data_IF_138815894414
#
_entry.id   IF_138815894414
#
_cell.length_a   1.000
_cell.length_b   1.000
_cell.length_c   1.000
_cell.angle_alpha   90.00
_cell.angle_beta   90.00
_cell.angle_gamma   90.00
#
_symmetry.space_group_name_H-M   'P 1'
#
loop_
_entity.id
_entity.type
_entity.pdbx_description
1 polymer ?
#
# COMPACT_ATOMS: atom_id res chain seq x y z
N UNK A 1 -30.53 -15.11 24.64
CA UNK A 1 -29.81 -15.72 23.60
C UNK A 1 -28.98 -14.14 22.70
N UNK A 2 -28.21 -13.56 22.69
CA UNK A 2 -27.25 -12.30 22.26
C UNK A 2 -27.32 -12.63 20.56
N UNK A 3 -28.68 -12.12 19.54
CA UNK A 3 -28.65 -12.21 18.19
C UNK A 3 -27.47 -11.42 17.63
N UNK A 4 -26.77 -9.98 18.66
CA UNK A 4 -25.95 -9.22 18.05
C UNK A 4 -24.63 -9.15 17.70
N UNK A 5 -23.82 -10.39 17.96
CA UNK A 5 -22.70 -11.40 17.61
C UNK A 5 -22.50 -11.71 16.29
N UNK A 6 -23.51 -12.43 15.25
CA UNK A 6 -23.88 -12.93 14.23
C UNK A 6 -23.28 -11.67 13.28
N UNK A 7 -23.85 -10.32 13.66
CA UNK A 7 -24.21 -9.80 12.26
C UNK A 7 -22.43 -8.84 12.38
N UNK A 8 -21.81 -9.07 13.34
CA UNK A 8 -20.64 -8.30 13.25
C UNK A 8 -19.27 -9.27 12.61
N UNK A 9 -20.01 -10.25 12.83
CA UNK A 9 -19.22 -11.81 12.52
C UNK A 9 -19.29 -11.48 10.72
N UNK A 10 -20.36 -11.49 10.17
CA UNK A 10 -20.66 -11.93 8.27
C UNK A 10 -19.85 -9.82 8.09
N UNK A 11 -20.38 -9.28 8.66
CA UNK A 11 -19.55 -7.48 7.96
C UNK A 11 -18.05 -7.64 7.71
N UNK A 12 -17.55 -7.93 9.17
CA UNK A 12 -16.57 -8.56 9.22
C UNK A 12 -15.35 -9.58 7.89
N UNK A 13 -16.23 -10.36 7.85
CA UNK A 13 -15.72 -11.48 6.70
C UNK A 13 -16.09 -10.76 5.33
N UNK A 14 -17.39 -10.03 5.16
CA UNK A 14 -17.15 -9.47 4.01
C UNK A 14 -16.70 -8.09 3.87
N UNK A 15 -16.20 -7.57 4.12
CA UNK A 15 -14.79 -6.43 4.25
C UNK A 15 -13.60 -6.77 4.41
N UNK A 16 -13.06 -8.05 5.04
CA UNK A 16 -12.18 -8.64 4.71
C UNK A 16 -12.32 -9.37 3.10
N UNK A 17 -13.13 -10.01 3.05
CA UNK A 17 -12.67 -10.67 1.05
C UNK A 17 -13.26 -9.90 0.41
N UNK A 18 -13.94 -8.73 0.52
CA UNK A 18 -13.94 -7.76 -0.96
C UNK A 18 -12.64 -6.42 -0.66
N UNK A 19 -11.85 -6.75 0.61
CA UNK A 19 -10.34 -5.86 0.54
C UNK A 19 -10.07 -6.55 -0.28
N UNK A 20 -9.90 -7.90 0.46
CA UNK A 20 -8.78 -8.49 -0.48
C UNK A 20 -9.26 -8.60 -2.33
N UNK A 21 -10.12 -8.67 -2.59
CA UNK A 21 -10.55 -8.84 -4.23
C UNK A 21 -10.21 -7.08 -4.25
N UNK A 22 -10.05 -6.27 -3.62
CA UNK A 22 -9.28 -4.97 -4.18
C UNK A 22 -8.02 -4.58 -4.09
N UNK A 23 -7.26 -5.18 -3.42
CA UNK A 23 -5.82 -5.51 -3.52
C UNK A 23 -5.25 -6.31 -4.68
N UNK A 24 -6.30 -7.87 -4.90
CA UNK A 24 -5.59 -8.18 -6.25
C UNK A 24 -5.83 -7.89 -7.25
N UNK A 25 -7.33 -7.19 -7.01
CA UNK A 25 -7.64 -5.73 -8.55
C UNK A 25 -6.69 -5.01 -9.13
N UNK A 26 -6.32 -3.79 -7.92
CA UNK A 26 -5.17 -3.10 -7.96
C UNK A 26 -3.85 -3.83 -8.48
N UNK A 27 -3.62 -4.56 -7.57
CA UNK A 27 -2.21 -5.47 -8.74
C UNK A 27 -2.27 -5.68 -9.88
N UNK A 28 -3.45 -6.56 -10.56
CA UNK A 28 -3.44 -6.54 -11.70
C UNK A 28 -3.97 -5.11 -12.90
N UNK A 29 -3.97 -4.60 -12.47
CA UNK A 29 -4.07 -2.67 -12.60
C UNK A 29 -3.09 -2.34 -13.07
N UNK A 30 -1.96 -2.74 -11.81
CA UNK A 30 -0.93 -2.56 -12.07
C UNK A 30 -0.30 -2.40 -13.19
N UNK A 31 -0.10 -3.86 -13.40
CA UNK A 31 0.87 -5.00 -14.05
C UNK A 31 -0.13 -4.38 -15.48
N UNK A 32 -1.11 -4.03 -16.23
CA UNK A 32 -1.67 -3.56 -17.18
C UNK A 32 -1.19 -2.25 -17.25
N UNK A 33 -1.09 -1.10 -16.51
CA UNK A 33 -1.12 -0.08 -16.13
C UNK A 33 1.00 0.22 -16.79
N UNK A 34 1.31 -0.75 -16.06
CA UNK A 34 2.82 -1.32 -16.64
C UNK A 34 3.10 -1.39 -18.41
N UNK A 35 2.26 -2.03 -19.01
CA UNK A 35 2.59 -2.08 -20.18
C UNK A 35 2.16 -0.67 -20.91
N UNK A 36 0.66 -0.47 -20.05
CA UNK A 36 0.36 1.27 -21.16
C UNK A 36 1.72 1.60 -21.10
N UNK A 37 2.31 1.88 -20.07
CA UNK A 37 3.88 2.79 -19.72
C UNK A 37 4.56 2.28 -20.84
N UNK A 38 5.20 0.90 -21.03
CA UNK A 38 5.99 0.49 -21.61
C UNK A 38 5.53 0.91 -23.45
N UNK A 39 3.88 1.25 -23.84
CA UNK A 39 3.99 1.57 -24.88
C UNK A 39 3.95 2.42 -25.49
N UNK A 40 3.56 3.45 -24.60
CA UNK A 40 3.47 4.92 -24.62
C UNK A 40 5.21 5.10 -24.80
N UNK A 41 6.29 4.72 -23.74
CA UNK A 41 7.41 4.58 -23.54
C UNK A 41 7.97 4.56 -25.77
N UNK A 42 7.79 3.32 -25.90
CA UNK A 42 7.79 3.35 -27.53
C UNK A 42 7.42 3.67 -28.23
N UNK A 43 6.75 4.51 -28.40
CA UNK A 43 5.48 5.44 -29.16
C UNK A 43 4.75 4.95 -29.65
N UNK A 44 4.11 3.28 -29.27
CA UNK A 44 3.22 2.96 -29.86
C UNK A 44 2.02 3.14 -29.63
N UNK A 45 1.65 3.76 -28.33
CA UNK A 45 0.27 4.08 -27.85
C UNK A 45 0.25 5.94 -28.36
N UNK A 46 -0.48 5.94 -28.72
CA UNK A 46 -1.16 7.56 -29.23
C UNK A 46 -2.27 8.00 -27.56
N UNK A 47 -1.60 8.26 -26.46
CA UNK A 47 -1.91 8.32 -25.40
C UNK A 47 -1.02 9.99 -24.78
N UNK A 48 -1.63 10.59 -23.88
CA UNK A 48 -0.42 11.28 -22.98
C UNK A 48 0.53 10.73 -22.07
N UNK A 49 1.42 11.35 -22.12
CA UNK A 49 2.54 10.62 -20.92
C UNK A 49 1.50 10.44 -19.18
N UNK A 50 0.54 12.04 -19.41
CA UNK A 50 0.37 12.03 -17.87
C UNK A 50 -0.75 10.89 -17.73
N UNK A 51 -1.21 10.34 -19.05
CA UNK A 51 -2.47 9.27 -18.72
C UNK A 51 -1.74 7.79 -18.77
N UNK A 52 -0.07 7.69 -19.19
CA UNK A 52 0.29 6.29 -19.23
C UNK A 52 0.85 6.59 -17.84
N UNK A 53 1.69 7.31 -16.81
CA UNK A 53 1.60 7.31 -15.74
C UNK A 53 0.72 7.28 -14.24
N UNK A 54 -0.63 7.46 -14.82
CA UNK A 54 -1.71 7.78 -14.25
C UNK A 54 -2.18 5.90 -14.23
N UNK A 55 -2.43 5.37 -15.52
CA UNK A 55 -2.35 4.10 -15.52
C UNK A 55 -1.53 3.05 -14.48
N UNK A 56 -0.30 3.66 -13.61
CA UNK A 56 0.56 2.83 -13.26
C UNK A 56 0.47 3.47 -11.45
N UNK A 57 0.32 4.80 -11.57
CA UNK A 57 0.04 5.20 -10.00
C UNK A 57 -1.13 5.48 -9.21
N UNK A 58 -2.01 5.29 -10.15
CA UNK A 58 -3.58 5.33 -9.25
C UNK A 58 -3.74 4.06 -8.95
N UNK A 59 -3.67 2.41 -9.93
CA UNK A 59 -4.10 1.54 -8.84
C UNK A 59 -2.57 1.20 -7.87
N UNK A 60 -1.42 1.94 -7.85
CA UNK A 60 -0.63 1.87 -6.70
C UNK A 60 -0.99 2.31 -5.76
N UNK A 61 -1.63 3.48 -6.08
CA UNK A 61 -2.13 4.36 -4.78
C UNK A 61 -3.28 3.77 -4.03
N UNK A 62 -4.23 3.10 -4.78
CA UNK A 62 -5.49 2.36 -4.65
C UNK A 62 -4.86 1.11 -3.37
N UNK A 63 -3.69 0.30 -4.33
CA UNK A 63 -3.09 -0.60 -3.60
C UNK A 63 -2.91 -0.38 -1.92
N UNK A 64 -2.03 0.33 -1.94
CA UNK A 64 -1.54 0.93 -0.90
C UNK A 64 -2.66 1.20 0.10
N UNK A 65 -3.14 2.02 0.02
CA UNK A 65 -4.30 3.02 0.50
C UNK A 65 -5.64 1.39 1.25
N UNK A 66 -5.65 0.58 0.49
CA UNK A 66 -6.40 -0.42 0.47
C UNK A 66 -5.74 -1.67 1.59
N UNK A 67 -4.80 -1.64 1.33
CA UNK A 67 -3.97 -2.41 2.62
C UNK A 67 -3.59 -1.80 3.81
N UNK A 68 -3.26 -0.42 3.34
CA UNK A 68 -3.37 0.45 4.97
C UNK A 68 -4.72 0.41 5.70
N UNK A 69 -5.76 0.79 4.91
CA UNK A 69 -7.47 0.45 5.48
C UNK A 69 -7.64 -1.20 6.20
N UNK A 70 -7.13 -2.05 5.39
CA UNK A 70 -7.01 -3.75 6.27
C UNK A 70 -6.34 -3.64 7.76
N UNK A 71 -4.82 -3.11 7.27
CA UNK A 71 -3.70 -2.92 8.54
C UNK A 71 -4.28 -2.08 9.64
N UNK A 72 -5.22 -1.07 9.24
CA UNK A 72 -5.10 -0.16 10.67
C UNK A 72 -6.64 -0.75 11.58
N UNK A 73 -7.80 -1.27 10.69
CA UNK A 73 -8.64 -1.70 11.52
C UNK A 73 -8.18 -3.17 12.27
N UNK A 74 -6.85 -4.24 12.12
CA UNK A 74 -7.02 -5.25 12.44
C UNK A 74 -5.89 -5.07 13.54
N UNK A 75 -4.90 -4.15 13.70
CA UNK A 75 -3.46 -4.38 14.04
C UNK A 75 -3.36 -2.59 14.82
N UNK A 76 -3.58 -2.78 16.12
CA UNK A 76 -3.33 -1.33 17.06
C UNK A 76 -1.64 -1.26 16.89
N UNK A 77 -1.19 -0.91 15.67
CA UNK A 77 0.00 -0.55 15.43
C UNK A 77 -0.06 1.26 15.60
N UNK A 78 1.56 1.10 16.15
CA UNK A 78 1.58 3.04 16.54
C UNK A 78 1.53 3.74 15.69
N UNK A 79 1.09 5.39 15.94
CA UNK A 79 0.51 6.12 14.94
C UNK A 79 1.96 6.46 13.91
N UNK A 80 2.66 6.15 13.92
CA UNK A 80 4.24 6.24 13.33
C UNK A 80 3.74 5.21 12.11
N UNK A 81 3.90 4.09 12.37
CA UNK A 81 3.60 3.16 11.59
C UNK A 81 1.72 3.03 10.40
N UNK A 82 1.21 3.59 11.16
CA UNK A 82 -0.05 4.19 10.66
C UNK A 82 0.14 5.17 9.52
N UNK A 83 0.96 5.80 9.68
CA UNK A 83 0.94 6.98 8.37
C UNK A 83 2.15 6.51 7.28
N UNK A 84 2.65 5.58 7.51
CA UNK A 84 3.72 5.66 6.36
C UNK A 84 3.22 4.95 5.16
N UNK A 85 1.72 3.99 5.25
CA UNK A 85 1.36 3.60 3.95
C UNK A 85 0.12 5.16 3.40
N UNK A 86 -0.29 5.60 3.71
CA UNK A 86 -1.10 6.88 3.04
C UNK A 86 0.05 8.14 3.00
N UNK A 87 0.27 8.56 3.66
CA UNK A 87 1.76 9.23 3.43
C UNK A 87 2.47 8.57 1.53
N UNK A 88 3.13 7.36 1.56
CA UNK A 88 3.29 6.43 0.44
C UNK A 88 2.16 6.68 -0.85
N UNK A 89 1.07 6.70 -0.36
CA UNK A 89 -0.08 6.80 -1.69
C UNK A 89 0.14 7.91 -2.54
N UNK A 90 0.34 8.99 -1.55
CA UNK A 90 0.06 10.09 -1.67
C UNK A 90 1.38 10.91 -2.21
N UNK A 91 2.34 9.97 -1.84
CA UNK A 91 3.33 10.50 -2.63
C UNK A 91 3.20 9.76 -4.10
N UNK A 92 3.01 8.76 -4.26
CA UNK A 92 2.64 8.01 -5.83
C UNK A 92 1.81 8.94 -6.48
N UNK A 93 0.61 8.88 -5.77
CA UNK A 93 -0.01 10.66 -6.42
C UNK A 93 0.85 11.35 -7.05
N UNK A 94 1.44 11.98 -6.21
CA UNK A 94 2.09 13.30 -6.72
C UNK A 94 3.25 12.86 -7.98
N UNK A 95 4.06 11.57 -7.89
CA UNK A 95 4.78 11.61 -8.76
C UNK A 95 3.95 11.13 -10.46
N UNK A 96 2.38 11.27 -10.21
CA UNK A 96 2.16 11.04 -11.47
C UNK A 96 2.56 12.61 -12.60
N UNK A 97 2.56 13.20 -11.54
CA UNK A 97 3.42 14.49 -12.47
C UNK A 97 4.41 14.53 -12.66
N UNK A 98 5.40 14.09 -12.80
CA UNK A 98 6.82 13.64 -12.56
C UNK A 98 6.99 13.75 -14.33
N UNK A 99 5.88 13.39 -15.40
CA UNK A 99 5.85 12.71 -16.59
C UNK A 99 6.80 11.39 -16.88
N UNK A 100 8.05 11.53 -17.97
CA UNK A 100 8.40 9.51 -18.00
C UNK A 100 9.66 9.62 -16.83
N UNK A 101 9.99 10.25 -15.86
CA UNK A 101 9.87 9.74 -14.15
C UNK A 101 9.17 9.07 -13.57
N UNK A 102 7.90 9.50 -13.81
CA UNK A 102 6.48 8.94 -12.67
C UNK A 102 6.89 7.49 -12.36
N UNK A 103 7.07 6.56 -13.13
CA UNK A 103 6.88 4.69 -13.16
C UNK A 103 8.25 4.48 -12.02
N UNK A 104 9.53 5.28 -12.30
CA UNK A 104 10.68 4.82 -11.99
C UNK A 104 10.51 5.57 -9.99
N UNK A 105 9.87 7.09 -9.77
CA UNK A 105 9.83 7.63 -8.85
C UNK A 105 8.71 6.76 -7.88
N UNK A 106 7.60 6.30 -8.06
CA UNK A 106 6.31 5.77 -7.83
C UNK A 106 6.79 4.17 -7.65
N UNK A 107 7.92 3.22 -8.33
CA UNK A 107 8.52 2.25 -7.53
C UNK A 107 9.63 2.38 -6.72
N UNK A 108 10.24 3.45 -6.62
CA UNK A 108 10.99 3.90 -5.45
C UNK A 108 10.82 4.25 -4.07
N UNK A 109 9.54 5.14 -4.43
CA UNK A 109 8.57 5.40 -3.42
C UNK A 109 7.91 4.39 -2.79
N UNK A 110 7.24 3.42 -3.50
CA UNK A 110 6.79 1.85 -2.90
C UNK A 110 8.26 1.15 -2.14
N UNK A 111 9.04 1.31 -3.25
CA UNK A 111 10.42 0.35 -1.92
C UNK A 111 10.89 0.79 -0.94
N UNK A 112 11.11 2.15 -0.82
CA UNK A 112 10.98 2.48 0.15
C UNK A 112 10.27 2.58 1.40
N UNK A 113 9.16 2.47 1.06
CA UNK A 113 7.68 2.24 1.98
C UNK A 113 8.30 0.96 2.43
N UNK A 114 8.10 -0.08 1.61
CA UNK A 114 8.40 -1.65 2.66
C UNK A 114 9.63 -1.39 3.18
N UNK A 115 10.87 -1.09 2.78
CA UNK A 115 12.36 -0.85 3.92
C UNK A 115 12.08 -0.04 5.09
N UNK A 116 10.74 1.06 4.80
CA UNK A 116 10.60 1.44 6.19
C UNK A 116 9.92 0.64 7.12
N UNK A 117 8.84 0.35 6.75
CA UNK A 117 7.96 -0.95 7.64
C UNK A 117 8.82 -1.61 7.92
N UNK A 118 9.44 -2.58 7.15
CA UNK A 118 10.42 -3.51 8.06
C UNK A 118 11.20 -3.00 9.13
N UNK A 119 12.32 -1.82 8.68
CA UNK A 119 13.25 -1.63 9.40
C UNK A 119 12.37 -1.16 11.10
N UNK A 120 11.33 -0.44 11.20
CA UNK A 120 10.43 -0.29 11.69
C UNK A 120 9.56 -1.55 13.19
N UNK A 121 9.57 -2.27 11.64
CA UNK A 121 8.92 -3.92 12.69
C UNK A 121 10.36 -4.60 13.32
N UNK A 122 11.68 -4.77 12.73
CA UNK A 122 13.01 -4.94 13.13
C UNK A 122 13.21 -4.59 14.71
N UNK A 123 13.21 -2.86 14.38
CA UNK A 123 13.69 -2.08 15.89
C UNK A 123 12.73 -2.41 16.71
N UNK A 124 10.93 -2.61 16.51
CA UNK A 124 10.41 -3.25 18.25
C UNK A 124 10.32 -4.05 18.35
N UNK A 125 10.95 -5.29 17.91
CA UNK A 125 11.44 -6.90 18.09
C UNK A 125 12.48 -6.52 18.88
N UNK A 126 13.37 -5.93 18.50
CA UNK A 126 14.42 -5.83 19.04
C UNK A 126 14.81 -5.00 20.43
N UNK A 127 13.60 -4.38 20.31
CA UNK A 127 13.04 -3.32 21.77
C UNK A 127 12.64 -4.48 22.92
N UNK A 128 11.42 -5.15 22.47
CA UNK A 128 11.16 -6.44 23.15
C UNK A 128 11.92 -7.34 24.04
N UNK A 129 13.26 -7.60 23.13
CA UNK A 129 14.11 -8.72 23.54
C UNK A 129 15.15 -8.15 24.24
N UNK A 130 15.57 -6.44 24.06
CA UNK A 130 16.30 -5.84 25.22
C UNK A 130 15.61 -5.96 26.61
N UNK A 131 14.35 -5.69 26.52
CA UNK A 131 13.08 -5.32 27.98
C UNK A 131 13.07 -6.68 28.67
N UNK A 132 12.75 -7.99 27.97
CA UNK A 132 12.87 -9.59 28.52
C UNK A 132 14.37 -10.18 28.56
N UNK A 133 14.95 -9.21 28.05
CA UNK A 133 16.59 -9.84 28.83
C UNK A 133 17.03 -8.73 29.75
N UNK A 134 16.54 -8.06 30.27
CA UNK A 134 17.01 -7.10 31.64
C UNK A 134 16.61 -7.58 33.07
N UNK A 135 17.85 -7.91 34.04
CA UNK A 135 17.92 -8.47 35.24
C UNK A 135 16.32 -7.86 35.99
N UNK A 136 15.70 -8.10 36.59
CA UNK A 136 14.86 -7.84 37.50
C UNK A 136 15.69 -7.28 38.34
N UNK A 137 15.79 -6.06 38.73
CA UNK A 137 16.99 -5.58 39.86
C UNK A 137 15.91 -5.80 41.11
#
# INVERSE_FOLDING_TARGET
>A
MPIHGHLNSNRQAFLWGYGHYVVFASAAAIGAGLEVAVEQAVHKAHISTLAASAAVTLPTALYLLTVWALHSRYFKVGIAQQLVLPTAALLVICCTFLGDWAVLAAGLVSAGTVATGETLTARRAGRARGEAAAPAG
#
